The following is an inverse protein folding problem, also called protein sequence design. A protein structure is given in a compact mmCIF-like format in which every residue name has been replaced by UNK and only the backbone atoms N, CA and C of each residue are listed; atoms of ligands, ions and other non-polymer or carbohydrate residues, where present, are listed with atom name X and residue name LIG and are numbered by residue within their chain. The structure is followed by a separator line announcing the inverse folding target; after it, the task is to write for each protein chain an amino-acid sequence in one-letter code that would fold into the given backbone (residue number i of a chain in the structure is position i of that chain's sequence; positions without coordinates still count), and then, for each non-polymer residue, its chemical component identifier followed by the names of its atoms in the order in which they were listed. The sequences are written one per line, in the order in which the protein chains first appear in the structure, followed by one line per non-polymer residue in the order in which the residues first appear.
data_IF_680091117213
#
_entry.id   IF_680091117213
#
_cell.length_a   1.000
_cell.length_b   1.000
_cell.length_c   1.000
_cell.angle_alpha   90.00
_cell.angle_beta   90.00
_cell.angle_gamma   90.00
#
_symmetry.space_group_name_H-M   'P 1'
#
loop_
_entity.id
_entity.type
_entity.pdbx_description
1 polymer ?
#
# COMPACT_ATOMS: atom_id res chain seq x y z
N UNK A 1 20.43 0.59 2.67
CA UNK A 1 18.92 -0.43 1.71
C UNK A 1 18.06 0.08 2.65
N UNK A 2 16.92 0.51 2.44
CA UNK A 2 15.18 0.53 3.40
C UNK A 2 15.02 -1.20 3.46
N UNK A 3 14.83 -1.21 4.42
CA UNK A 3 14.25 -2.95 4.52
C UNK A 3 12.64 -3.08 3.98
N UNK A 4 12.46 -3.22 3.42
CA UNK A 4 10.69 -3.80 2.53
C UNK A 4 10.24 -4.81 3.09
N UNK A 5 8.66 -4.61 3.13
CA UNK A 5 7.56 -5.73 4.14
C UNK A 5 6.69 -5.21 2.75
N UNK A 6 6.14 -6.95 2.90
CA UNK A 6 4.95 -7.48 2.04
C UNK A 6 3.74 -7.74 2.55
N UNK A 7 2.82 -7.07 2.06
CA UNK A 7 1.65 -8.00 2.47
C UNK A 7 0.80 -9.05 1.44
N UNK A 8 1.25 -10.52 1.60
CA UNK A 8 0.56 -11.44 0.71
C UNK A 8 -0.40 -12.52 1.23
N UNK A 9 -0.80 -13.67 0.55
CA UNK A 9 -1.68 -14.15 1.12
C UNK A 9 -0.76 -15.99 0.37
N UNK A 10 -1.10 -16.57 1.26
CA UNK A 10 -0.34 -17.61 1.05
C UNK A 10 -0.81 -18.61 -0.35
N UNK A 11 -2.07 -18.48 -0.65
CA UNK A 11 -2.66 -19.51 -1.32
C UNK A 11 -3.30 -18.91 -2.85
N UNK A 12 -2.98 -17.70 -2.82
CA UNK A 12 -3.08 -17.42 -4.17
C UNK A 12 -2.85 -15.78 -4.01
N UNK A 13 -2.70 -14.73 -5.34
CA UNK A 13 -2.31 -13.40 -5.11
C UNK A 13 -3.53 -12.78 -5.26
N UNK A 14 -3.57 -11.68 -4.17
CA UNK A 14 -4.46 -10.32 -4.54
C UNK A 14 -4.70 -9.78 -5.28
N UNK A 15 -6.04 -9.45 -5.65
CA UNK A 15 -6.69 -8.11 -6.60
C UNK A 15 -6.68 -7.00 -6.58
N UNK A 16 -5.93 -6.44 -7.45
CA UNK A 16 -6.96 -4.83 -7.14
C UNK A 16 -7.85 -4.58 -6.84
N UNK A 17 -9.13 -5.12 -6.84
CA UNK A 17 -10.18 -4.80 -6.47
C UNK A 17 -10.19 -5.12 -4.84
N UNK A 18 -9.88 -6.29 -4.42
CA UNK A 18 -9.57 -6.43 -3.05
C UNK A 18 -8.56 -5.69 -2.02
N UNK A 19 -7.44 -4.67 -3.08
CA UNK A 19 -6.92 -3.99 -2.82
C UNK A 19 -7.79 -2.63 -2.29
N UNK A 20 -8.62 -2.41 -3.31
CA UNK A 20 -9.35 -0.97 -3.42
C UNK A 20 -10.43 -1.09 -2.18
N UNK A 21 -10.93 -2.51 -2.35
CA UNK A 21 -11.99 -2.45 -1.24
C UNK A 21 -11.40 -1.96 -0.30
N UNK A 22 -10.98 -3.07 0.34
CA UNK A 22 -9.93 -2.80 1.91
C UNK A 22 -9.64 -1.61 2.62
N UNK A 23 -8.78 -0.86 1.58
CA UNK A 23 -8.09 0.30 1.62
C UNK A 23 -9.72 1.44 1.70
N UNK A 24 -10.61 1.13 1.04
CA UNK A 24 -11.27 2.10 0.99
C UNK A 24 -12.28 1.87 2.56
N UNK A 25 -12.34 0.70 3.38
CA UNK A 25 -13.20 0.02 4.09
C UNK A 25 -11.94 0.83 6.07
N UNK A 26 -11.22 1.06 5.39
CA UNK A 26 -10.28 1.66 6.80
C UNK A 26 -10.25 3.20 6.77
N UNK A 27 -9.84 3.36 8.22
CA UNK A 27 -10.45 4.86 8.52
C UNK A 27 -8.59 4.91 9.00
N UNK A 28 -7.59 6.03 7.86
CA UNK A 28 -6.24 6.59 8.00
C UNK A 28 -5.56 5.94 6.97
N UNK A 29 -6.17 5.21 5.95
CA UNK A 29 -6.01 4.93 4.82
C UNK A 29 -6.82 5.51 3.49
N UNK A 30 -6.05 5.67 2.15
CA UNK A 30 -6.68 6.29 1.15
C UNK A 30 -5.83 5.53 -0.29
N UNK A 31 -6.65 5.63 -1.33
CA UNK A 31 -6.04 5.25 -2.37
C UNK A 31 -5.41 6.55 -2.86
N UNK A 32 -4.27 6.73 -3.44
CA UNK A 32 -3.65 8.09 -3.68
C UNK A 32 -4.29 8.81 -5.16
N UNK A 33 -4.67 9.59 -5.22
CA UNK A 33 -5.67 9.80 -6.25
C UNK A 33 -5.04 10.74 -7.20
N UNK A 34 -3.72 10.83 -7.59
CA UNK A 34 -3.43 11.36 -8.30
C UNK A 34 -3.23 10.99 -9.77
N UNK A 35 -4.16 10.89 -10.40
CA UNK A 35 -3.57 10.38 -12.17
C UNK A 35 -2.85 11.25 -12.46
N UNK A 36 -1.36 10.63 -12.65
CA UNK A 36 -0.65 11.96 -13.66
C UNK A 36 -1.21 11.56 -15.55
N UNK A 37 -2.03 12.55 -15.68
CA UNK A 37 -2.05 12.91 -17.12
C UNK A 37 -1.36 13.75 -18.07
N UNK A 38 -0.36 13.28 -18.73
CA UNK A 38 0.70 13.69 -19.60
C UNK A 38 -0.02 14.21 -21.17
N UNK A 39 -0.08 15.14 -21.32
CA UNK A 39 -0.42 15.17 -22.76
C UNK A 39 0.61 15.15 -23.85
N UNK A 40 0.14 14.13 -25.09
CA UNK A 40 1.00 13.82 -25.83
C UNK A 40 1.46 14.90 -26.89
N UNK A 41 2.20 15.95 -27.07
CA UNK A 41 2.41 16.96 -27.55
C UNK A 41 2.61 17.15 -29.04
N UNK A 42 2.73 15.98 -29.74
CA UNK A 42 2.76 15.45 -31.10
C UNK A 42 1.18 14.98 -31.88
N UNK A 43 0.37 14.38 -31.18
CA UNK A 43 -0.73 13.37 -31.41
C UNK A 43 -2.10 14.63 -30.46
N UNK A 44 -2.12 14.79 -29.16
CA UNK A 44 -2.84 15.92 -28.34
C UNK A 44 -4.12 14.47 -27.13
N UNK A 45 -3.10 13.46 -27.60
CA UNK A 45 -3.76 12.61 -26.76
C UNK A 45 -3.21 12.45 -25.29
N UNK A 46 -4.11 12.69 -24.48
CA UNK A 46 -3.73 13.01 -23.37
C UNK A 46 -3.97 10.87 -22.78
N UNK A 47 -2.54 11.01 -22.35
CA UNK A 47 -2.08 9.70 -21.71
C UNK A 47 -2.45 9.63 -20.53
N UNK A 48 -3.45 9.09 -19.91
CA UNK A 48 -3.45 8.72 -18.36
C UNK A 48 -2.89 7.69 -17.80
N UNK A 49 -1.49 7.93 -17.20
CA UNK A 49 -1.06 7.08 -16.70
C UNK A 49 -1.47 6.16 -15.57
N UNK A 50 -1.77 5.61 -15.43
CA UNK A 50 -2.30 4.73 -14.18
C UNK A 50 -1.62 4.22 -13.14
N UNK A 51 -0.32 5.26 -12.63
CA UNK A 51 0.93 4.84 -12.36
C UNK A 51 0.36 4.66 -10.69
N UNK A 52 -0.46 5.06 -10.23
CA UNK A 52 -0.88 5.10 -9.00
C UNK A 52 -1.99 4.02 -8.55
N UNK A 53 -2.73 3.46 -9.50
CA UNK A 53 -4.26 2.79 -9.60
C UNK A 53 -3.68 1.70 -7.90
N UNK A 54 -2.25 1.03 -8.10
CA UNK A 54 -2.78 0.41 -6.69
C UNK A 54 -1.61 1.34 -5.37
N UNK A 55 -1.22 2.34 -5.33
CA UNK A 55 -0.81 3.27 -4.11
C UNK A 55 -1.52 3.53 -2.99
N UNK A 56 -1.72 3.43 -2.07
CA UNK A 56 -2.55 3.87 -1.06
C UNK A 56 -1.44 4.61 0.01
N UNK A 57 -1.86 5.82 0.71
CA UNK A 57 -1.46 6.57 1.37
C UNK A 57 -2.13 6.39 2.75
N UNK A 58 -1.13 6.76 3.80
CA UNK A 58 -1.59 6.91 5.90
C UNK A 58 -1.58 8.15 5.79
N UNK A 59 -2.51 8.29 6.75
CA UNK A 59 -2.67 9.83 7.54
C UNK A 59 -2.17 9.55 8.72
N UNK A 60 -0.64 10.62 8.69
CA UNK A 60 0.43 11.23 9.51
C UNK A 60 -0.61 11.62 10.31
N UNK A 61 -0.12 11.67 12.03
CA UNK A 61 -0.86 12.60 12.52
C UNK A 61 -0.91 13.87 12.69
N UNK A 62 -0.03 14.80 12.06
CA UNK A 62 0.01 15.99 11.87
C UNK A 62 -1.27 16.65 10.51
N UNK A 63 -1.97 14.87 10.20
CA UNK A 63 -3.24 15.17 9.11
C UNK A 63 -2.45 15.01 7.47
N UNK A 64 -1.16 14.86 7.67
CA UNK A 64 -0.62 14.79 6.14
C UNK A 64 -0.84 13.21 5.79
N UNK A 65 -1.10 13.41 4.40
CA UNK A 65 -1.20 12.00 3.21
C UNK A 65 -0.08 11.76 2.93
N UNK A 66 0.87 10.61 2.98
CA UNK A 66 1.79 10.16 2.58
C UNK A 66 1.61 8.47 2.01
N UNK A 67 2.04 8.58 0.89
CA UNK A 67 1.82 7.01 -0.22
C UNK A 67 2.92 6.14 0.67
N UNK A 68 2.45 5.37 0.95
CA UNK A 68 2.85 4.45 1.98
C UNK A 68 2.63 2.52 1.92
N UNK A 69 2.07 2.66 0.70
CA UNK A 69 1.56 1.12 0.44
C UNK A 69 1.31 1.08 -1.13
N UNK A 70 2.03 0.03 -1.90
CA UNK A 70 2.22 -0.37 -3.31
C UNK A 70 2.00 -1.66 -3.38
N UNK A 71 0.76 -1.22 -4.47
CA UNK A 71 0.47 -3.15 -4.86
C UNK A 71 0.59 -3.19 -5.82
N UNK A 72 1.33 -4.08 -6.17
CA UNK A 72 2.32 -4.63 -7.60
C UNK A 72 2.26 -6.01 -7.40
N UNK A 73 1.89 -6.94 -8.76
CA UNK A 73 2.06 -8.73 -8.59
C UNK A 73 0.85 -9.33 -8.23
N UNK A 74 0.00 -8.43 -6.98
CA UNK A 74 -1.07 -9.73 -6.56
C UNK A 74 -0.30 -9.12 -4.63
N UNK A 75 0.90 -8.61 -4.73
CA UNK A 75 1.14 -7.89 -3.41
C UNK A 75 1.34 -6.97 -2.87
N UNK A 76 0.96 -6.40 -1.76
CA UNK A 76 1.41 -4.97 -1.19
C UNK A 76 2.86 -4.99 -0.50
N UNK A 77 3.78 -4.12 -1.22
CA UNK A 77 4.98 -3.57 -0.68
C UNK A 77 5.09 -2.13 0.20
N UNK A 78 5.62 -2.09 1.15
CA UNK A 78 5.74 -0.68 2.63
C UNK A 78 7.13 -1.15 2.59
N UNK A 79 7.67 0.22 3.31
CA UNK A 79 8.96 0.30 3.97
C UNK A 79 9.26 0.12 5.14
N UNK A 80 9.68 -0.64 5.83
CA UNK A 80 9.57 -0.53 7.25
C UNK A 80 9.85 0.71 7.46
N UNK A 81 9.63 1.72 8.89
CA UNK A 81 9.76 2.71 9.47
C UNK A 81 11.40 2.06 11.04
N UNK A 82 11.81 3.21 10.99
CA UNK A 82 12.89 2.82 12.69
C UNK A 82 11.86 2.38 13.56
N UNK A 83 10.61 2.66 13.52
CA UNK A 83 9.53 1.61 14.93
C UNK A 83 8.46 0.88 14.10
N UNK A 84 8.61 0.07 13.47
CA UNK A 84 7.79 -0.52 12.69
C UNK A 84 7.25 -1.70 13.68
N UNK A 85 8.08 -1.94 14.35
CA UNK A 85 7.44 -3.26 15.70
C UNK A 85 6.82 -2.13 16.92
N UNK A 86 6.74 -0.58 16.67
CA UNK A 86 5.45 -0.43 18.04
C UNK A 86 4.30 -0.30 17.64
N UNK A 87 3.53 -0.18 18.01
CA UNK A 87 1.79 -0.46 18.32
C UNK A 87 1.29 0.67 18.16
N UNK A 88 2.63 1.96 18.43
CA UNK A 88 1.87 3.00 17.79
C UNK A 88 2.97 3.82 16.58
N UNK A 89 3.33 2.98 15.86
CA UNK A 89 3.60 3.40 14.48
C UNK A 89 2.08 3.10 13.59
N UNK A 90 2.00 4.48 12.94
CA UNK A 90 0.55 4.43 12.26
C UNK A 90 0.93 3.29 10.80
N UNK A 91 2.14 3.43 10.26
CA UNK A 91 2.52 2.53 9.16
C UNK A 91 2.39 0.99 9.63
N UNK A 92 2.80 0.33 10.98
CA UNK A 92 2.40 -0.75 11.68
C UNK A 92 0.81 -1.08 11.47
N UNK A 93 0.36 -0.10 12.18
CA UNK A 93 -1.32 -0.22 12.82
C UNK A 93 -2.16 -0.23 11.14
N UNK A 94 -1.76 0.23 10.34
CA UNK A 94 -2.21 0.24 8.58
C UNK A 94 -2.18 -1.05 8.41
N UNK A 95 -0.73 -1.75 8.56
CA UNK A 95 -0.12 -2.67 7.57
C UNK A 95 -0.89 -3.97 8.38
N UNK A 96 -1.07 -3.85 9.34
CA UNK A 96 -2.09 -5.40 10.54
C UNK A 96 -3.86 -5.23 10.63
N UNK A 97 -3.93 -3.67 10.03
CA UNK A 97 -5.45 -4.03 9.98
C UNK A 97 -5.72 -4.14 8.47
N UNK A 98 -5.05 -3.98 7.33
CA UNK A 98 -4.74 -4.12 5.85
C UNK A 98 -4.63 -5.27 5.91
N UNK A 99 -3.76 -6.21 6.36
CA UNK A 99 -3.10 -7.68 6.37
C UNK A 99 -4.73 -8.61 6.47
N UNK A 100 -5.20 -8.41 8.37
CA UNK A 100 -6.31 -8.41 9.10
C UNK A 100 -7.45 -8.39 7.54
N UNK A 101 -7.81 -7.50 7.09
CA UNK A 101 -8.83 -7.20 6.29
C UNK A 101 -8.90 -7.98 4.90
N UNK A 102 -7.77 -8.02 4.34
CA UNK A 102 -7.68 -9.14 3.18
C UNK A 102 -6.74 -10.52 3.57
N UNK A 103 -7.00 -10.78 4.85
CA UNK A 103 -6.85 -12.39 5.00
C UNK A 103 -5.51 -12.76 4.66
N UNK A 104 -4.40 -11.43 4.49
CA UNK A 104 -3.31 -12.12 4.20
C UNK A 104 -2.28 -12.13 5.06
N UNK A 105 -1.04 -12.19 5.02
CA UNK A 105 0.03 -12.04 6.46
C UNK A 105 1.56 -10.96 6.13
N UNK A 106 1.95 -10.44 7.22
CA UNK A 106 2.97 -9.28 6.26
C UNK A 106 4.12 -10.21 6.40
N UNK A 107 4.93 -10.03 5.67
CA UNK A 107 6.66 -11.06 5.78
C UNK A 107 7.19 -10.06 5.23
N UNK A 108 8.10 -10.52 5.89
CA UNK A 108 9.93 -9.41 5.64
C UNK A 108 10.51 -10.06 3.94
N UNK A 109 12.12 -8.93 3.95
CA UNK A 109 12.29 -9.00 2.99
C UNK A 109 13.50 -10.55 3.11
N UNK A 110 13.64 -11.04 3.93
CA UNK A 110 14.12 -12.07 4.31
C UNK A 110 13.18 -13.56 4.42
N UNK A 111 11.98 -13.38 4.41
CA UNK A 111 10.77 -14.26 4.29
C UNK A 111 9.90 -14.97 5.53
N UNK A 112 10.62 -13.45 6.57
CA UNK A 112 9.68 -13.78 8.30
C UNK A 112 8.50 -13.39 7.82
N UNK A 113 7.95 -14.07 9.30
CA UNK A 113 6.39 -13.70 8.77
C UNK A 113 5.95 -13.01 10.30
N UNK A 114 5.51 -11.67 9.66
CA UNK A 114 5.28 -11.01 11.24
C UNK A 114 3.51 -11.61 12.12
N UNK A 115 3.27 -11.81 13.14
CA UNK A 115 2.04 -11.81 13.25
C UNK A 115 1.65 -10.24 13.99
N UNK A 116 1.17 -9.27 13.31
CA UNK A 116 0.61 -8.11 13.84
C UNK A 116 -0.84 -8.09 13.69
#
# INVERSE_FOLDING_TARGET
MAYELHIERKHHPLTIDEWNAAVSQLDGVRLASKNTSAVNPSSGEVISIDSHAGTAEILLEMGQWVPCFHFMHGQVSFKATENIQSSRDLTHVAAAKLAFALGAVIVGDEGEAYDW
#
